data_IF_410524141041
#
_entry.id   IF_410524141041
#
_cell.length_a   1.000
_cell.length_b   1.000
_cell.length_c   1.000
_cell.angle_alpha   90.00
_cell.angle_beta   90.00
_cell.angle_gamma   90.00
#
_symmetry.space_group_name_H-M   'P 1'
#
loop_
_entity.id
_entity.type
_entity.pdbx_description
1 polymer ?
#
# COMPACT_ATOMS: atom_id res chain seq x y z
N UNK A 1 46.79 -37.22 7.80
CA UNK A 1 45.90 -37.16 8.28
C UNK A 1 45.32 -35.68 8.02
N UNK A 2 45.80 -34.77 7.23
CA UNK A 2 45.34 -33.97 6.38
C UNK A 2 44.41 -33.79 5.33
N UNK A 3 44.68 -34.81 4.54
CA UNK A 3 44.04 -35.21 3.09
C UNK A 3 42.12 -35.47 3.80
N UNK A 4 42.11 -36.19 4.48
CA UNK A 4 40.47 -36.42 5.25
C UNK A 4 39.88 -35.12 5.63
N UNK A 5 39.70 -34.38 5.55
CA UNK A 5 39.16 -33.22 6.79
C UNK A 5 39.13 -32.02 5.14
N UNK A 6 39.98 -32.02 3.76
CA UNK A 6 39.81 -31.60 2.90
C UNK A 6 38.68 -32.10 2.05
N UNK A 7 38.27 -33.01 2.00
CA UNK A 7 37.11 -34.37 1.47
C UNK A 7 35.78 -33.41 2.00
N UNK A 8 35.91 -33.59 3.50
CA UNK A 8 34.32 -33.45 3.86
C UNK A 8 34.35 -32.05 3.81
N UNK A 9 34.86 -31.12 4.19
CA UNK A 9 34.82 -29.65 3.69
C UNK A 9 34.38 -29.86 2.45
N UNK A 10 35.13 -29.67 1.20
CA UNK A 10 34.23 -30.05 -0.08
C UNK A 10 33.09 -30.75 -0.26
N UNK A 11 33.05 -31.22 0.43
CA UNK A 11 31.19 -31.97 0.15
C UNK A 11 30.37 -31.43 0.96
N UNK A 12 30.62 -30.05 1.97
CA UNK A 12 29.57 -29.19 3.26
C UNK A 12 29.59 -28.09 2.17
N UNK A 13 30.73 -27.91 1.71
CA UNK A 13 30.53 -26.96 0.34
C UNK A 13 29.89 -26.65 -0.83
N UNK A 14 29.59 -28.42 -1.51
CA UNK A 14 29.40 -28.64 -2.39
C UNK A 14 27.72 -29.31 -1.90
N UNK A 15 27.61 -29.28 -0.77
CA UNK A 15 25.94 -29.59 -0.37
C UNK A 15 25.19 -28.13 -0.09
N UNK A 16 25.74 -27.30 0.52
CA UNK A 16 25.51 -26.06 1.10
C UNK A 16 25.01 -25.34 -0.04
N UNK A 17 26.17 -25.51 -1.70
CA UNK A 17 25.82 -25.28 -2.60
C UNK A 17 24.61 -24.89 -3.51
N UNK A 18 24.34 -26.82 -2.99
CA UNK A 18 23.00 -27.23 -3.51
C UNK A 18 21.61 -26.85 -2.98
N UNK A 19 22.24 -26.68 -1.65
CA UNK A 19 21.04 -26.07 -0.40
C UNK A 19 20.41 -24.89 -0.51
N UNK A 20 21.29 -23.87 -1.60
CA UNK A 20 21.02 -22.68 -1.76
C UNK A 20 19.91 -22.32 -3.09
N UNK A 21 20.36 -22.90 -3.78
CA UNK A 21 19.70 -22.79 -5.12
C UNK A 21 18.00 -23.29 -5.12
N UNK A 22 16.97 -22.17 -4.39
CA UNK A 22 15.60 -22.39 -4.72
C UNK A 22 15.24 -21.13 -5.75
N UNK A 23 15.64 -21.74 -6.53
CA UNK A 23 15.00 -20.85 -7.85
C UNK A 23 13.49 -20.52 -7.28
N UNK A 24 13.74 -18.98 -7.69
CA UNK A 24 12.33 -18.00 -7.67
C UNK A 24 11.52 -18.20 -8.65
N UNK A 25 10.82 -19.02 -8.92
CA UNK A 25 9.43 -19.08 -9.78
C UNK A 25 8.91 -17.97 -10.06
N UNK A 26 9.46 -17.22 -10.93
CA UNK A 26 8.55 -15.77 -11.36
C UNK A 26 7.02 -16.24 -11.68
N UNK A 27 6.13 -16.01 -10.77
CA UNK A 27 4.67 -16.52 -11.17
C UNK A 27 3.96 -15.57 -12.81
N UNK A 28 4.17 -16.04 -13.53
CA UNK A 28 3.39 -15.88 -14.90
C UNK A 28 2.36 -15.60 -15.27
N UNK A 29 2.00 -14.16 -15.10
CA UNK A 29 0.38 -13.98 -15.18
C UNK A 29 0.29 -13.54 -16.53
N UNK A 30 1.20 -13.67 -17.89
CA UNK A 30 0.75 -12.77 -19.37
C UNK A 30 -0.20 -13.30 -20.07
N UNK A 31 -0.88 -15.18 -19.70
CA UNK A 31 -2.03 -15.47 -20.18
C UNK A 31 -3.37 -15.09 -19.14
N UNK A 32 -3.13 -14.79 -17.98
CA UNK A 32 -4.29 -14.70 -16.92
C UNK A 32 -5.28 -13.30 -17.98
N UNK A 33 -7.10 -13.94 -17.92
CA UNK A 33 -7.87 -12.95 -18.90
C UNK A 33 -7.88 -11.89 -17.76
N UNK A 34 -7.73 -10.44 -18.12
CA UNK A 34 -8.12 -9.27 -17.86
C UNK A 34 -9.75 -9.55 -18.05
N UNK A 35 -10.18 -8.81 -16.22
CA UNK A 35 -11.62 -9.17 -16.00
C UNK A 35 -11.55 -7.85 -14.99
N UNK A 36 -12.90 -7.04 -15.79
CA UNK A 36 -13.13 -5.89 -14.81
C UNK A 36 -14.59 -6.49 -13.34
N UNK A 37 -13.58 -6.35 -12.29
CA UNK A 37 -14.33 -6.56 -11.20
C UNK A 37 -15.59 -5.88 -10.87
N UNK A 38 -15.42 -4.20 -10.93
CA UNK A 38 -16.06 -3.61 -10.99
C UNK A 38 -16.93 -2.58 -12.54
N UNK A 39 -18.13 -1.98 -12.64
CA UNK A 39 -18.56 -1.55 -13.40
C UNK A 39 -17.49 0.05 -13.06
N UNK A 40 -17.10 0.69 -14.73
CA UNK A 40 -16.64 1.98 -14.66
C UNK A 40 -17.50 2.99 -13.53
N UNK A 41 -16.62 3.72 -12.59
CA UNK A 41 -17.14 4.50 -11.62
C UNK A 41 -17.70 3.86 -10.96
N UNK A 42 -17.67 2.54 -10.18
CA UNK A 42 -18.19 1.78 -9.46
C UNK A 42 -18.03 2.44 -7.66
N UNK A 43 -16.75 3.31 -7.54
CA UNK A 43 -16.23 3.41 -6.21
C UNK A 43 -16.59 5.08 -6.33
N UNK A 44 -17.81 5.59 -5.56
CA UNK A 44 -17.92 6.85 -5.77
C UNK A 44 -17.12 8.07 -5.09
N UNK A 45 -16.69 8.98 -5.65
CA UNK A 45 -15.91 9.97 -5.06
C UNK A 45 -16.51 10.76 -4.02
N UNK A 46 -16.57 11.37 -2.79
CA UNK A 46 -16.68 12.21 -2.14
C UNK A 46 -16.82 13.55 -2.04
N UNK A 47 -18.01 14.15 -2.59
CA UNK A 47 -18.23 15.47 -3.19
C UNK A 47 -18.78 16.36 -2.75
N UNK A 48 -19.17 16.10 -1.54
CA UNK A 48 -19.81 16.62 -0.29
C UNK A 48 -19.43 16.24 1.19
N UNK A 49 -17.76 16.55 1.10
CA UNK A 49 -17.06 16.11 2.21
C UNK A 49 -17.72 17.12 3.57
N UNK A 50 -17.99 15.97 4.47
CA UNK A 50 -18.40 16.54 6.20
C UNK A 50 -17.11 16.09 7.14
N UNK A 51 -16.82 17.25 7.80
CA UNK A 51 -16.36 16.89 9.13
C UNK A 51 -16.79 17.16 10.12
N UNK A 52 -15.80 16.88 11.04
CA UNK A 52 -15.85 16.66 12.89
C UNK A 52 -14.37 17.23 13.26
N UNK A 53 -15.00 18.47 14.32
CA UNK A 53 -13.83 18.06 15.26
C UNK A 53 -12.33 17.03 15.53
N UNK A 54 -11.67 17.73 15.24
CA UNK A 54 -10.25 16.33 15.76
C UNK A 54 -11.12 15.75 17.07
N UNK A 55 -11.19 16.12 17.32
CA UNK A 55 -11.45 15.53 19.52
C UNK A 55 -12.71 14.39 19.05
N UNK A 56 -13.36 14.76 17.86
CA UNK A 56 -14.62 13.79 17.77
C UNK A 56 -14.55 13.64 17.30
N UNK A 57 -13.07 12.90 16.30
CA UNK A 57 -12.97 11.71 15.11
C UNK A 57 -13.11 10.46 15.76
N UNK A 58 -13.36 9.30 14.85
CA UNK A 58 -13.89 7.64 15.77
C UNK A 58 -12.13 7.14 14.58
N UNK A 59 -11.44 7.87 15.10
CA UNK A 59 -10.16 7.24 14.53
C UNK A 59 -9.58 6.21 15.79
N UNK A 60 -8.27 5.58 14.90
CA UNK A 60 -7.30 4.90 15.79
C UNK A 60 -6.26 6.01 16.49
N UNK A 61 -5.53 5.86 17.56
CA UNK A 61 -4.12 6.58 17.69
C UNK A 61 -3.68 6.79 16.93
N UNK A 62 -2.98 5.98 15.96
CA UNK A 62 -2.58 6.14 14.85
C UNK A 62 -2.76 5.32 13.00
N UNK A 63 -3.87 6.34 13.48
CA UNK A 63 -4.38 5.90 12.16
C UNK A 63 -3.93 7.23 11.19
N UNK A 64 -3.59 6.65 9.98
CA UNK A 64 -3.03 7.78 8.80
C UNK A 64 -4.29 8.64 8.65
N UNK A 65 -3.88 9.84 7.97
CA UNK A 65 -4.43 11.06 7.52
C UNK A 65 -3.35 11.68 6.30
N UNK A 66 -4.35 11.82 5.37
CA UNK A 66 -3.98 12.97 4.68
C UNK A 66 -4.13 14.55 5.16
N UNK A 67 -3.20 15.69 5.33
CA UNK A 67 -3.33 16.57 6.06
C UNK A 67 -2.81 17.79 5.02
N UNK A 68 -4.29 19.35 4.81
CA UNK A 68 -4.04 19.38 3.90
C UNK A 68 -4.11 20.90 4.36
N UNK A 69 -3.30 21.54 4.40
CA UNK A 69 -3.37 23.43 4.95
C UNK A 69 -3.32 24.29 4.05
N UNK A 70 -4.20 25.09 3.55
CA UNK A 70 -4.49 26.05 2.72
C UNK A 70 -5.05 27.19 2.82
N UNK A 71 -4.49 28.33 3.07
CA UNK A 71 -4.97 29.60 3.29
C UNK A 71 -5.93 29.96 4.84
N UNK A 72 -4.96 28.71 5.57
CA UNK A 72 -5.19 28.76 7.23
C UNK A 72 -6.53 27.87 7.17
N UNK A 73 -6.77 27.37 6.52
CA UNK A 73 -7.98 26.44 6.65
C UNK A 73 -7.05 24.90 6.45
N UNK A 74 -7.41 24.05 7.46
CA UNK A 74 -6.72 22.94 7.74
C UNK A 74 -7.58 21.56 8.26
N UNK A 75 -7.55 20.95 7.25
CA UNK A 75 -8.66 19.70 7.20
C UNK A 75 -7.68 18.29 7.25
N UNK A 76 -8.42 17.15 7.45
CA UNK A 76 -7.67 16.02 7.76
C UNK A 76 -8.52 14.39 7.15
N UNK A 77 -7.88 14.29 5.88
CA UNK A 77 -8.76 13.41 5.34
C UNK A 77 -8.52 11.65 5.73
N UNK A 78 -8.93 10.95 6.54
CA UNK A 78 -8.89 9.61 6.80
C UNK A 78 -8.84 8.76 5.85
N UNK A 79 -7.68 7.59 5.99
CA UNK A 79 -7.08 6.88 4.69
C UNK A 79 -8.01 5.79 4.59
N UNK A 80 -8.44 5.60 6.01
CA UNK A 80 -9.50 4.31 6.11
C UNK A 80 -10.84 4.54 5.22
N UNK A 81 -11.39 5.83 5.24
CA UNK A 81 -12.35 6.11 4.33
C UNK A 81 -12.20 6.57 2.81
N UNK A 82 -10.77 6.82 2.70
CA UNK A 82 -10.56 7.27 1.44
C UNK A 82 -10.71 5.76 0.55
N UNK A 83 -10.35 4.53 1.19
CA UNK A 83 -10.01 3.16 1.23
C UNK A 83 -11.82 2.75 0.70
N UNK A 84 -12.54 2.99 0.59
CA UNK A 84 -13.62 2.70 0.28
C UNK A 84 -14.24 3.87 -0.52
N UNK A 85 -13.91 5.11 -0.86
CA UNK A 85 -14.33 6.18 -1.93
C UNK A 85 -13.12 6.86 -2.98
N UNK A 86 -11.82 6.47 -2.56
CA UNK A 86 -10.34 6.53 -3.30
C UNK A 86 -10.24 7.86 -3.58
N UNK A 87 -11.53 9.16 -3.35
CA UNK A 87 -11.26 10.37 -4.00
C UNK A 87 -12.36 11.27 -2.87
N UNK A 88 -11.65 12.58 -2.27
CA UNK A 88 -12.43 13.62 -2.27
C UNK A 88 -12.47 14.34 -2.55
N UNK A 89 -13.45 14.90 -3.42
CA UNK A 89 -13.55 16.76 -4.01
C UNK A 89 -13.54 17.25 -3.19
N UNK A 90 -12.94 18.42 -2.79
CA UNK A 90 -12.93 19.28 -1.60
C UNK A 90 -12.61 20.44 -2.07
N UNK A 91 -13.06 21.84 -1.59
CA UNK A 91 -12.58 23.31 -1.56
C UNK A 91 -11.96 23.46 -0.11
N UNK A 92 -10.69 23.38 -0.13
CA UNK A 92 -9.83 23.69 1.28
C UNK A 92 -9.49 25.34 1.23
N UNK A 93 -9.88 26.19 1.80
CA UNK A 93 -8.82 27.53 1.96
C UNK A 93 -9.36 28.50 0.76
N UNK A 94 -10.51 28.32 0.20
CA UNK A 94 -10.94 28.67 -1.34
C UNK A 94 -10.63 28.04 -2.68
N UNK A 95 -9.16 26.89 -2.08
CA UNK A 95 -8.59 26.44 -3.58
C UNK A 95 -9.43 24.70 -3.34
N UNK A 96 -10.25 24.53 -4.96
CA UNK A 96 -10.51 23.54 -5.45
C UNK A 96 -9.20 21.85 -5.62
N UNK A 97 -9.62 21.21 -4.50
CA UNK A 97 -8.62 20.24 -4.46
C UNK A 97 -9.61 18.46 -4.54
N UNK A 98 -8.55 18.02 -5.15
CA UNK A 98 -8.83 16.42 -5.08
C UNK A 98 -8.06 15.64 -4.43
N UNK A 99 -8.09 14.47 -3.03
CA UNK A 99 -7.48 14.14 -2.35
C UNK A 99 -7.44 12.42 -2.77
N UNK A 100 -6.52 11.94 -2.81
CA UNK A 100 -6.24 10.76 -2.97
C UNK A 100 -5.60 9.96 -2.45
N UNK A 101 -5.89 8.16 -2.30
CA UNK A 101 -4.70 7.81 -1.64
C UNK A 101 -4.80 6.13 -2.57
#
# INVERSE_FOLDING_TARGET
MIKVYRLYILLILVLAWFGFHQSVVAVNYSTDPIITVLPFDAILAITEPRFVEARNAKLGINSPVIGVSLNGDSRAYSIHLLNDHEIVNDQVGGIPIATTW
#
